data_IF_606635316829
#
_entry.id   IF_606635316829
#
_cell.length_a   1.000
_cell.length_b   1.000
_cell.length_c   1.000
_cell.angle_alpha   90.00
_cell.angle_beta   90.00
_cell.angle_gamma   90.00
#
_symmetry.space_group_name_H-M   'P 1'
#
loop_
_entity.id
_entity.type
_entity.pdbx_description
1 polymer ?
#
# COMPACT_ATOMS: atom_id res chain seq x y z
N UNK A 1 -8.86 -9.71 -17.31
CA UNK A 1 -7.53 -10.45 -17.20
C UNK A 1 -7.11 -9.32 -18.78
N UNK A 2 -8.08 -9.68 -19.69
CA UNK A 2 -7.73 -8.48 -21.45
C UNK A 2 -7.41 -6.80 -20.81
N UNK A 3 -8.75 -6.51 -19.70
CA UNK A 3 -8.42 -5.21 -19.97
C UNK A 3 -7.52 -4.92 -18.86
N UNK A 4 -6.92 -5.51 -18.15
CA UNK A 4 -5.57 -5.03 -17.18
C UNK A 4 -4.51 -5.33 -18.68
N UNK A 5 -4.54 -6.21 -19.33
CA UNK A 5 -3.40 -5.70 -20.16
C UNK A 5 -3.15 -4.81 -21.39
N UNK A 6 -4.58 -3.95 -21.40
CA UNK A 6 -4.66 -3.06 -22.22
C UNK A 6 -4.27 -2.01 -21.73
N UNK A 7 -4.69 -1.24 -20.40
CA UNK A 7 -4.57 -0.64 -19.65
C UNK A 7 -2.77 -0.46 -19.36
N UNK A 8 -2.45 -1.58 -19.27
CA UNK A 8 -1.15 -1.65 -18.68
C UNK A 8 -0.23 -1.38 -19.62
N UNK A 9 -0.49 -1.67 -21.40
CA UNK A 9 -0.25 -1.60 -23.02
C UNK A 9 -0.35 0.06 -22.85
N UNK A 10 -1.03 0.60 -22.60
CA UNK A 10 -1.63 2.27 -23.05
C UNK A 10 -0.79 3.35 -22.06
N UNK A 11 -0.65 2.25 -20.87
CA UNK A 11 0.11 2.98 -20.11
C UNK A 11 1.54 3.31 -19.85
N UNK A 12 2.01 1.80 -20.84
CA UNK A 12 3.11 1.73 -21.11
C UNK A 12 3.84 2.61 -22.45
N UNK A 13 2.89 2.85 -23.20
CA UNK A 13 3.44 3.80 -24.39
C UNK A 13 3.02 5.12 -23.83
N UNK A 14 2.42 5.55 -23.17
CA UNK A 14 2.65 6.95 -22.42
C UNK A 14 3.60 7.67 -21.48
N UNK A 15 4.18 6.70 -21.01
CA UNK A 15 5.77 6.54 -20.15
C UNK A 15 6.75 6.75 -20.89
N UNK A 16 6.85 5.90 -22.34
CA UNK A 16 8.12 5.49 -23.62
C UNK A 16 7.66 7.38 -24.23
N UNK A 17 6.58 7.66 -24.15
CA UNK A 17 6.46 9.02 -25.09
C UNK A 17 7.14 10.10 -24.41
N UNK A 18 6.61 10.22 -23.08
CA UNK A 18 7.35 11.13 -21.73
C UNK A 18 9.12 11.21 -21.67
N UNK A 19 9.39 9.85 -22.56
CA UNK A 19 10.71 9.68 -21.97
C UNK A 19 11.42 8.77 -20.81
N UNK A 20 10.32 8.56 -19.75
CA UNK A 20 10.93 7.89 -18.76
C UNK A 20 11.30 6.53 -18.72
N UNK A 21 12.54 6.42 -18.25
CA UNK A 21 12.90 4.88 -17.65
C UNK A 21 12.12 3.87 -17.19
N UNK A 22 12.16 3.03 -17.82
CA UNK A 22 11.36 1.74 -17.53
C UNK A 22 12.30 1.16 -16.90
N UNK A 23 12.04 0.54 -15.90
CA UNK A 23 12.62 -0.71 -15.21
C UNK A 23 13.02 -2.17 -15.78
N UNK A 24 14.53 -2.22 -15.79
CA UNK A 24 14.58 -3.52 -16.80
C UNK A 24 14.33 -5.00 -16.04
N UNK A 25 14.58 -4.77 -14.57
CA UNK A 25 14.74 -5.42 -13.11
C UNK A 25 13.31 -5.13 -12.18
N UNK A 26 12.80 -6.33 -11.79
CA UNK A 26 11.48 -6.36 -10.83
C UNK A 26 11.73 -5.22 -9.53
N UNK A 27 11.02 -4.34 -9.23
CA UNK A 27 11.14 -3.47 -8.22
C UNK A 27 11.08 -3.96 -6.95
N UNK A 28 11.87 -3.82 -6.03
CA UNK A 28 12.01 -3.89 -4.74
C UNK A 28 10.30 -3.82 -3.60
N UNK A 29 9.82 -4.68 -2.82
CA UNK A 29 9.13 -4.76 -1.98
C UNK A 29 8.99 -2.67 -1.69
N UNK A 30 9.98 -2.34 -0.88
CA UNK A 30 10.17 -0.92 -0.57
C UNK A 30 9.91 0.20 -2.11
N UNK A 31 10.50 0.07 -3.10
CA UNK A 31 10.14 1.18 -4.09
C UNK A 31 9.10 0.86 -4.78
N UNK A 32 8.24 -0.07 -4.66
CA UNK A 32 7.04 -0.08 -5.06
C UNK A 32 5.86 1.02 -4.10
N UNK A 33 6.28 0.36 -2.75
CA UNK A 33 5.48 1.79 -1.99
C UNK A 33 6.02 2.92 -1.90
N UNK A 34 7.14 3.28 -2.05
CA UNK A 34 7.98 4.55 -2.09
C UNK A 34 7.14 5.18 -3.88
N UNK A 35 7.16 4.57 -5.16
CA UNK A 35 6.26 4.89 -5.80
C UNK A 35 5.05 5.39 -5.53
N UNK A 36 4.13 4.62 -4.57
CA UNK A 36 2.92 5.00 -4.59
C UNK A 36 2.29 5.82 -3.32
N UNK A 37 3.32 6.41 -2.47
CA UNK A 37 3.34 7.66 -2.08
C UNK A 37 3.37 9.01 -2.66
N UNK A 38 3.53 9.50 -3.68
CA UNK A 38 3.41 9.91 -4.39
C UNK A 38 2.09 10.47 -5.07
N UNK A 39 1.03 9.37 -4.75
CA UNK A 39 -0.57 9.81 -5.09
C UNK A 39 -1.04 9.46 -3.62
N UNK A 40 -0.42 8.75 -2.79
CA UNK A 40 -1.27 7.78 -1.75
C UNK A 40 -0.78 7.97 -0.42
N UNK A 41 -0.20 9.53 -0.32
CA UNK A 41 0.29 9.94 1.05
C UNK A 41 -0.67 9.71 2.37
N UNK A 42 -1.78 9.94 2.00
CA UNK A 42 -2.82 9.87 3.36
C UNK A 42 -3.47 8.60 3.04
N UNK A 43 -2.57 7.56 2.90
CA UNK A 43 -3.12 6.12 3.14
C UNK A 43 -1.83 5.40 3.57
N UNK A 44 -0.79 6.18 4.61
CA UNK A 44 -0.41 5.40 5.67
C UNK A 44 -0.56 5.89 7.06
N UNK A 45 -0.51 4.84 7.73
CA UNK A 45 -1.04 4.93 9.26
C UNK A 45 -0.25 4.33 10.15
N UNK A 46 0.05 4.59 11.30
CA UNK A 46 0.27 4.02 12.72
C UNK A 46 -0.39 3.62 13.57
N UNK A 47 -0.28 2.30 13.84
CA UNK A 47 -1.11 1.94 14.67
C UNK A 47 -0.88 2.60 16.29
N UNK A 48 -2.45 2.85 16.68
CA UNK A 48 -2.18 3.35 18.24
C UNK A 48 -2.01 2.03 19.05
N UNK A 49 -0.99 2.40 19.90
CA UNK A 49 -0.96 0.93 20.60
C UNK A 49 -1.79 0.21 21.94
N UNK A 50 -3.06 0.90 21.80
CA UNK A 50 -3.96 0.44 23.07
C UNK A 50 -5.31 0.26 22.12
N UNK A 51 -5.14 0.60 20.91
CA UNK A 51 -6.43 0.50 19.70
C UNK A 51 -6.13 -0.49 18.64
N UNK A 52 -7.11 -0.90 17.85
CA UNK A 52 -7.25 -1.68 16.85
C UNK A 52 -7.01 -0.48 15.83
N UNK A 53 -6.94 0.36 15.55
CA UNK A 53 -6.76 2.17 14.60
C UNK A 53 -5.46 2.07 14.73
N UNK A 54 -5.51 2.84 13.64
CA UNK A 54 -4.16 3.82 12.86
C UNK A 54 -4.55 5.10 12.46
N UNK A 55 -3.27 5.88 12.95
CA UNK A 55 -3.48 7.60 12.72
C UNK A 55 -2.82 7.63 11.45
N UNK A 56 -3.35 8.13 10.40
CA UNK A 56 -2.97 8.35 9.25
C UNK A 56 -2.62 10.09 8.94
N UNK A 57 -2.70 10.96 7.95
CA UNK A 57 -2.28 12.09 7.39
C UNK A 57 -3.20 12.48 7.69
N UNK A 58 -3.50 14.06 7.50
CA UNK A 58 -4.44 15.21 8.01
C UNK A 58 -5.63 14.85 9.22
N UNK A 59 -5.09 13.96 10.14
CA UNK A 59 -5.42 13.34 11.05
C UNK A 59 -6.55 12.15 11.26
N UNK A 60 -6.81 11.40 10.21
CA UNK A 60 -7.21 10.56 9.15
C UNK A 60 -7.30 9.27 10.26
N UNK A 61 -8.39 8.54 10.75
CA UNK A 61 -8.44 7.54 11.92
C UNK A 61 -8.76 6.18 11.14
N UNK A 62 -8.01 5.21 10.86
CA UNK A 62 -8.69 4.02 10.13
C UNK A 62 -8.73 2.77 11.08
N UNK A 63 -9.48 1.81 10.50
CA UNK A 63 -9.26 0.09 11.03
C UNK A 63 -8.77 -0.56 9.78
N UNK A 64 -8.27 -1.54 9.82
CA UNK A 64 -7.84 -2.53 8.64
C UNK A 64 -9.43 -3.66 8.47
N UNK A 65 -9.64 -3.67 7.52
CA UNK A 65 -10.43 -4.48 6.97
C UNK A 65 -11.04 -5.82 7.68
N UNK A 66 -11.84 -6.12 8.48
CA UNK A 66 -11.92 -7.32 9.09
C UNK A 66 -11.12 -8.79 8.50
N UNK A 67 -11.82 -8.86 7.14
CA UNK A 67 -10.85 -9.95 5.82
C UNK A 67 -9.34 -10.16 5.74
N UNK A 68 -8.83 -8.89 6.32
CA UNK A 68 -7.43 -8.81 5.81
C UNK A 68 -6.40 -9.75 6.78
N UNK A 69 -5.49 -10.41 6.09
CA UNK A 69 -5.06 -10.98 6.90
C UNK A 69 -3.77 -10.10 8.30
N UNK A 70 -3.67 -9.37 7.98
CA UNK A 70 -2.99 -8.33 9.02
C UNK A 70 -3.93 -7.62 9.97
N UNK A 71 -5.61 -8.21 10.24
CA UNK A 71 -6.36 -7.66 10.58
C UNK A 71 -5.99 -8.08 12.30
N UNK A 72 -5.87 -9.60 12.76
CA UNK A 72 -5.30 -10.30 13.47
C UNK A 72 -4.14 -9.47 14.56
N UNK A 73 -3.49 -9.30 13.74
CA UNK A 73 -1.94 -8.73 13.73
C UNK A 73 -1.48 -7.39 13.21
N UNK A 74 -2.24 -6.31 13.50
CA UNK A 74 -1.70 -5.74 12.69
C UNK A 74 -0.29 -4.96 12.59
N UNK A 75 0.37 -4.44 11.89
CA UNK A 75 1.82 -3.90 11.75
C UNK A 75 1.76 -2.37 12.60
N UNK A 76 3.27 -2.51 12.79
CA UNK A 76 3.32 -0.92 13.43
C UNK A 76 2.69 0.06 12.55
N UNK A 77 3.11 -0.20 11.54
CA UNK A 77 3.18 0.72 10.19
C UNK A 77 2.89 0.04 9.10
N UNK A 78 1.59 0.76 8.36
CA UNK A 78 0.77 -0.23 7.28
C UNK A 78 0.62 1.01 5.82
N UNK A 79 0.61 0.83 4.71
CA UNK A 79 -0.44 1.27 3.78
C UNK A 79 -1.35 0.87 3.60
N UNK A 80 -2.39 1.07 2.54
CA UNK A 80 -3.55 0.58 2.61
C UNK A 80 -4.16 1.17 0.79
N UNK A 81 -4.21 0.10 -0.38
CA UNK A 81 -4.89 0.66 -1.53
C UNK A 81 -5.97 1.47 -1.55
N UNK A 82 -6.82 1.43 -0.39
CA UNK A 82 -8.19 1.72 -0.42
C UNK A 82 -8.74 2.26 0.88
N UNK A 83 -9.18 4.04 1.33
CA UNK A 83 -9.72 4.00 2.20
C UNK A 83 -11.45 4.42 2.21
N UNK A 84 -12.33 2.85 2.39
CA UNK A 84 -13.85 2.95 2.52
C UNK A 84 -14.38 3.25 3.89
N UNK A 85 -15.44 4.46 3.59
CA UNK A 85 -16.17 5.10 4.79
C UNK A 85 -17.82 4.27 4.70
N UNK A 86 -17.83 3.42 6.06
CA UNK A 86 -19.05 2.77 6.00
C UNK A 86 -19.60 3.49 7.18
N UNK A 87 -19.50 2.38 7.98
CA UNK A 87 -20.16 2.52 9.81
C UNK A 87 -18.61 3.25 10.28
N UNK A 88 -17.39 3.10 9.78
CA UNK A 88 -16.19 3.43 10.01
C UNK A 88 -15.44 3.78 8.62
N UNK A 89 -14.24 4.21 8.97
CA UNK A 89 -13.32 4.26 7.80
C UNK A 89 -12.21 2.88 7.65
N UNK A 90 -12.39 2.03 6.67
CA UNK A 90 -12.05 0.98 6.62
C UNK A 90 -10.69 0.96 5.61
N UNK A 91 -9.28 0.59 6.03
CA UNK A 91 -8.08 0.49 5.16
C UNK A 91 -8.46 -1.31 4.48
N UNK A 92 -8.33 -0.78 3.23
CA UNK A 92 -8.37 -2.39 2.00
C UNK A 92 -7.08 -2.71 1.48
N UNK A 93 -6.63 -4.06 1.72
CA UNK A 93 -5.94 -4.26 0.50
C UNK A 93 -4.46 -3.34 1.35
N UNK A 94 -3.99 -3.83 2.39
CA UNK A 94 -3.31 -3.51 3.52
C UNK A 94 -2.00 -3.92 3.47
N UNK A 95 -0.72 -3.27 3.78
CA UNK A 95 0.75 -3.85 3.00
C UNK A 95 1.34 -3.06 4.79
N UNK A 96 2.44 -4.33 5.10
CA UNK A 96 3.24 -3.45 6.44
C UNK A 96 3.99 -3.20 5.45
N UNK A 97 4.68 -1.35 5.82
CA UNK A 97 5.85 -0.78 5.48
C UNK A 97 6.32 -0.18 6.54
N UNK A 98 7.84 -0.12 7.03
CA UNK A 98 9.29 0.31 7.27
C UNK A 98 9.48 2.01 7.21
N UNK A 99 9.53 2.74 7.87
CA UNK A 99 10.21 4.35 7.64
C UNK A 99 11.14 4.54 7.59
N UNK A 100 12.40 3.43 8.16
CA UNK A 100 13.86 3.46 8.16
C UNK A 100 14.55 2.99 6.81
N UNK A 101 15.74 4.47 7.02
CA UNK A 101 16.92 4.23 5.88
C UNK A 101 18.11 3.27 5.92
N UNK A 102 17.68 2.59 7.40
CA UNK A 102 18.64 1.24 7.60
C UNK A 102 17.84 -0.31 7.82
N UNK A 103 17.49 -1.24 7.03
CA UNK A 103 17.12 -2.06 7.13
C UNK A 103 17.49 -3.30 5.97
N UNK A 104 18.45 -4.70 5.73
CA UNK A 104 18.90 -4.96 4.78
C UNK A 104 16.64 -5.30 4.01
N UNK A 105 17.29 -5.92 2.89
CA UNK A 105 15.85 -6.34 2.19
C UNK A 105 15.46 -7.65 2.65
N UNK A 106 14.41 -7.81 2.24
CA UNK A 106 13.78 -8.73 2.39
C UNK A 106 12.73 -9.22 3.71
N UNK A 107 11.42 -8.71 3.56
CA UNK A 107 10.87 -8.97 4.17
C UNK A 107 9.07 -9.06 3.49
N UNK A 108 8.88 -9.97 2.58
CA UNK A 108 7.30 -10.57 2.10
C UNK A 108 7.79 -11.82 1.89
N UNK A 109 6.68 -12.86 2.39
CA UNK A 109 5.24 -12.90 2.32
C UNK A 109 4.24 -12.69 4.26
N UNK A 110 3.70 -12.40 4.09
CA UNK A 110 2.29 -12.84 5.03
C UNK A 110 1.47 -12.30 3.83
N UNK A 111 0.66 -12.96 3.02
CA UNK A 111 -0.41 -12.80 1.98
C UNK A 111 -2.09 -11.86 3.06
N UNK A 112 -1.75 -10.89 2.39
CA UNK A 112 -3.16 -9.92 2.78
C UNK A 112 -3.76 -10.20 1.75
N UNK A 113 -4.30 -11.60 1.41
CA UNK A 113 -5.43 -11.50 0.58
C UNK A 113 -6.05 -12.43 1.95
N UNK A 114 -7.50 -12.53 1.99
CA UNK A 114 -8.62 -11.85 1.06
C UNK A 114 -9.33 -10.83 1.49
N UNK A 115 -9.86 -9.99 0.04
CA UNK A 115 -11.01 -9.06 0.21
C UNK A 115 -11.01 -8.15 1.41
#
# INVERSE_FOLDING_TARGET
MREWQDIYTQLRQVVKELGLPINSEPAEYREIHTALLTGLLSHIGMKDADKQEFTGARNARFSIFPGSGLFKKPPKWTMVAELVETSRLWGRIAARIEPGVGGAGSAAPDQALIQ
#
